data_IF_664114729512
#
_entry.id   IF_664114729512
#
_cell.length_a   1.000
_cell.length_b   1.000
_cell.length_c   1.000
_cell.angle_alpha   90.00
_cell.angle_beta   90.00
_cell.angle_gamma   90.00
#
_symmetry.space_group_name_H-M   'P 1'
#
loop_
_entity.id
_entity.type
_entity.pdbx_description
1 polymer ?
#
# COMPACT_ATOMS: atom_id res chain seq x y z
N UNK A 1 -21.26 -1.38 -28.83
CA UNK A 1 -20.91 -0.81 -27.39
C UNK A 1 -19.79 -1.16 -26.91
N UNK A 2 -19.05 -2.30 -27.63
CA UNK A 2 -17.63 -2.34 -27.43
C UNK A 2 -16.92 -1.86 -28.25
N UNK A 3 -16.83 -1.14 -29.12
CA UNK A 3 -15.93 0.08 -30.27
C UNK A 3 -15.43 0.86 -29.32
N UNK A 4 -15.34 1.33 -28.00
CA UNK A 4 -15.01 2.24 -27.29
C UNK A 4 -13.65 1.72 -26.54
N UNK A 5 -12.43 2.53 -26.76
CA UNK A 5 -11.29 2.06 -26.53
C UNK A 5 -10.94 1.85 -24.56
N UNK A 6 -11.83 3.40 -24.42
CA UNK A 6 -11.58 3.09 -22.82
C UNK A 6 -12.56 1.67 -21.96
N UNK A 7 -13.65 1.68 -23.14
CA UNK A 7 -14.57 0.54 -22.21
C UNK A 7 -14.11 -1.13 -22.17
N UNK A 8 -13.02 -1.35 -23.42
CA UNK A 8 -12.63 -2.35 -23.65
C UNK A 8 -11.21 -2.21 -22.39
N UNK A 9 -10.92 -1.29 -22.42
CA UNK A 9 -9.80 -1.30 -21.52
C UNK A 9 -9.93 -1.39 -19.82
N UNK A 10 -11.18 -1.02 -19.42
CA UNK A 10 -11.88 -0.56 -18.38
C UNK A 10 -11.96 -2.19 -18.07
N UNK A 11 -13.15 -2.75 -18.61
CA UNK A 11 -13.28 -4.23 -18.50
C UNK A 11 -12.27 -5.08 -18.57
N UNK A 12 -11.30 -4.81 -19.30
CA UNK A 12 -10.24 -5.90 -19.61
C UNK A 12 -9.17 -5.49 -18.17
N UNK A 13 -9.19 -4.14 -17.69
CA UNK A 13 -8.75 -4.17 -16.36
C UNK A 13 -9.64 -4.82 -14.89
N UNK A 14 -10.49 -4.54 -15.00
CA UNK A 14 -12.21 -5.65 -13.53
C UNK A 14 -11.88 -7.20 -14.12
N UNK A 15 -11.24 -7.70 -15.12
CA UNK A 15 -11.43 -8.94 -15.29
C UNK A 15 -9.95 -9.60 -14.64
N UNK A 16 -9.10 -8.91 -14.96
CA UNK A 16 -7.56 -9.01 -14.19
C UNK A 16 -7.70 -8.95 -12.59
N UNK A 17 -7.96 -8.11 -12.12
CA UNK A 17 -8.56 -8.09 -10.96
C UNK A 17 -9.26 -8.98 -10.06
N UNK A 18 -10.00 -9.32 -10.65
CA UNK A 18 -11.10 -10.87 -10.69
C UNK A 18 -10.26 -12.02 -10.41
N UNK A 19 -9.46 -12.11 -11.29
CA UNK A 19 -8.78 -13.24 -11.77
C UNK A 19 -7.68 -13.07 -11.03
N UNK A 20 -7.25 -12.04 -10.45
CA UNK A 20 -5.96 -11.73 -9.39
C UNK A 20 -6.42 -12.24 -8.06
N UNK A 21 -7.96 -11.51 -7.77
CA UNK A 21 -8.68 -11.45 -6.61
C UNK A 21 -8.79 -12.99 -6.18
N UNK A 22 -9.50 -13.83 -7.07
CA UNK A 22 -9.56 -15.40 -6.96
C UNK A 22 -7.84 -15.78 -6.71
N UNK A 23 -7.52 -15.87 -7.48
CA UNK A 23 -5.97 -16.57 -7.49
C UNK A 23 -5.13 -16.35 -5.81
N UNK A 24 -5.45 -14.93 -5.72
CA UNK A 24 -4.86 -14.63 -3.86
C UNK A 24 -5.84 -15.19 -2.74
N UNK A 25 -6.99 -15.08 -3.21
CA UNK A 25 -7.90 -16.11 -2.34
C UNK A 25 -7.54 -17.50 -2.07
N UNK A 26 -7.22 -18.22 -3.17
CA UNK A 26 -7.09 -19.68 -3.06
C UNK A 26 -5.41 -19.66 -2.40
N UNK A 27 -4.72 -18.85 -2.81
CA UNK A 27 -3.39 -18.96 -1.96
C UNK A 27 -3.23 -18.32 -0.30
N UNK A 28 -4.47 -17.68 0.09
CA UNK A 28 -4.82 -17.55 1.52
C UNK A 28 -5.31 -18.33 2.28
N UNK A 29 -4.55 -18.72 3.32
CA UNK A 29 -4.80 -20.04 3.82
C UNK A 29 -5.11 -19.12 5.38
N UNK A 30 -4.64 -18.15 6.03
CA UNK A 30 -4.89 -17.61 7.51
C UNK A 30 -5.23 -16.28 7.32
N UNK A 31 -5.78 -15.75 8.35
CA UNK A 31 -5.73 -14.02 8.79
C UNK A 31 -4.48 -13.20 8.65
N UNK A 32 -3.23 -14.18 8.94
CA UNK A 32 -2.35 -13.35 8.64
C UNK A 32 -1.49 -13.41 7.45
N UNK A 33 -2.12 -14.28 6.39
CA UNK A 33 -1.35 -14.16 5.21
C UNK A 33 -2.50 -13.09 4.36
N UNK A 34 -3.40 -12.89 4.65
CA UNK A 34 -4.35 -11.85 4.22
C UNK A 34 -4.18 -10.67 5.08
N UNK A 35 -3.87 -10.22 6.39
CA UNK A 35 -3.36 -9.03 6.89
C UNK A 35 -1.78 -8.60 5.86
N UNK A 36 -0.79 -10.08 6.14
CA UNK A 36 0.57 -9.60 6.00
C UNK A 36 1.08 -9.90 5.04
N UNK A 37 0.56 -10.73 4.21
CA UNK A 37 1.27 -11.59 3.19
C UNK A 37 2.36 -12.91 3.75
N UNK A 38 1.87 -13.20 4.90
CA UNK A 38 2.33 -14.35 6.19
C UNK A 38 3.33 -13.37 6.50
N UNK A 39 3.95 -12.48 6.27
CA UNK A 39 5.49 -11.73 6.59
C UNK A 39 6.78 -12.06 5.65
N UNK A 40 6.21 -12.81 4.73
CA UNK A 40 7.61 -13.72 3.52
C UNK A 40 7.48 -12.45 2.06
N UNK A 41 6.84 -11.43 2.48
CA UNK A 41 6.97 -10.44 0.66
C UNK A 41 8.41 -9.80 0.73
N UNK A 42 8.48 -10.14 -0.59
CA UNK A 42 10.34 -9.58 -1.02
C UNK A 42 9.95 -8.15 -1.00
N UNK A 43 11.38 -6.90 -0.78
CA UNK A 43 11.28 -5.53 -0.51
C UNK A 43 10.66 -5.07 -1.83
N UNK A 44 10.61 -5.23 -2.92
CA UNK A 44 10.41 -4.94 -4.40
C UNK A 44 7.87 -4.81 -4.10
N UNK A 45 8.13 -6.53 -4.24
CA UNK A 45 6.36 -6.22 -3.74
C UNK A 45 6.15 -5.40 -2.63
N UNK A 46 6.37 -5.28 -1.77
CA UNK A 46 6.01 -4.88 -0.60
C UNK A 46 6.09 -3.07 -0.40
N UNK A 47 7.41 -2.38 -1.26
CA UNK A 47 7.39 -0.80 -2.10
C UNK A 47 6.12 -1.01 -2.48
N UNK A 48 6.06 -1.77 -3.97
CA UNK A 48 4.91 -1.32 -4.87
C UNK A 48 3.37 -1.26 -4.30
N UNK A 49 3.38 -2.70 -3.39
CA UNK A 49 1.70 -2.81 -2.26
C UNK A 49 2.00 -1.16 -1.43
N UNK A 50 3.03 -0.48 -0.66
CA UNK A 50 2.92 0.74 -0.10
C UNK A 50 2.50 1.78 -0.99
N UNK A 51 2.94 1.83 -1.93
CA UNK A 51 2.72 2.82 -3.16
C UNK A 51 1.34 2.97 -3.77
N UNK A 52 0.76 1.44 -3.92
CA UNK A 52 -0.54 1.68 -4.09
C UNK A 52 -2.01 1.60 -3.30
N UNK A 53 -1.47 1.42 -1.79
CA UNK A 53 -1.94 1.54 -0.62
C UNK A 53 -2.19 2.21 -0.02
N UNK A 54 -1.06 3.30 0.18
CA UNK A 54 -1.22 4.14 1.39
C UNK A 54 -1.13 5.78 0.20
N UNK A 55 -0.56 5.74 -1.25
CA UNK A 55 -0.64 6.63 -2.02
C UNK A 55 -1.99 6.76 -2.63
N UNK A 56 -2.48 5.33 -2.93
CA UNK A 56 -3.55 5.18 -3.72
C UNK A 56 -3.73 6.23 -4.92
N UNK A 57 -4.59 6.59 -5.73
CA UNK A 57 -4.72 7.92 -6.78
C UNK A 57 -4.63 9.24 -6.53
N UNK A 58 -4.39 9.44 -5.45
CA UNK A 58 -4.52 11.06 -4.94
C UNK A 58 -2.65 11.13 -5.44
N UNK A 59 -1.94 10.62 -5.45
CA UNK A 59 -0.74 10.68 -5.86
C UNK A 59 -0.56 11.15 -7.44
N UNK A 60 -1.04 10.31 -7.95
CA UNK A 60 -1.60 10.48 -9.72
C UNK A 60 -2.27 11.58 -10.07
N UNK A 61 -3.47 11.43 -9.49
CA UNK A 61 -4.06 12.73 -9.70
C UNK A 61 -4.63 14.09 -8.73
N UNK A 62 -4.42 13.53 -7.40
CA UNK A 62 -4.86 14.60 -6.62
C UNK A 62 -3.82 16.01 -6.52
N UNK A 63 -2.59 15.20 -6.27
CA UNK A 63 -0.96 16.00 -6.08
C UNK A 63 -0.69 16.77 -7.53
N UNK A 64 -0.79 16.33 -8.26
CA UNK A 64 -0.65 16.69 -9.69
C UNK A 64 -1.51 17.90 -9.91
N UNK A 65 -3.39 17.61 -9.97
CA UNK A 65 -4.06 18.80 -9.84
C UNK A 65 -4.06 20.09 -8.72
N UNK A 66 -3.59 19.95 -7.61
CA UNK A 66 -3.63 20.66 -6.64
C UNK A 66 -2.29 21.74 -6.48
N UNK A 67 -0.98 21.29 -7.29
CA UNK A 67 -0.03 21.98 -8.00
C UNK A 67 -0.81 22.35 -8.94
N UNK A 68 -1.60 22.28 -10.33
CA UNK A 68 -2.38 23.45 -11.18
C UNK A 68 -2.71 24.16 -10.57
N UNK A 69 -3.51 23.74 -9.77
CA UNK A 69 -4.54 25.39 -9.16
C UNK A 69 -3.81 26.40 -8.16
N UNK A 70 -2.82 25.91 -7.44
CA UNK A 70 -2.67 26.26 -6.23
C UNK A 70 -0.79 27.01 -6.03
N UNK A 71 -0.58 26.09 -7.53
CA UNK A 71 1.11 27.03 -7.91
C UNK A 71 2.07 25.63 -7.16
N UNK A 72 3.35 26.10 -7.35
CA UNK A 72 4.52 25.06 -7.07
C UNK A 72 4.65 24.97 -5.31
N UNK A 73 4.05 26.07 -4.44
CA UNK A 73 4.15 25.86 -3.16
C UNK A 73 3.24 24.08 -3.10
N UNK A 74 2.62 23.28 -3.55
CA UNK A 74 2.01 22.27 -2.95
C UNK A 74 3.10 21.01 -3.50
N UNK A 75 4.09 21.50 -3.98
CA UNK A 75 5.34 20.13 -4.15
C UNK A 75 5.76 20.33 -2.70
N UNK A 76 5.89 21.14 -2.05
CA UNK A 76 6.07 20.65 -0.65
C UNK A 76 5.79 19.39 0.09
N UNK A 77 4.44 19.51 -0.23
CA UNK A 77 3.70 17.78 0.19
C UNK A 77 4.51 16.75 -0.30
N UNK A 78 4.95 17.10 -1.47
CA UNK A 78 5.28 15.71 -2.55
C UNK A 78 6.91 15.55 -1.36
N UNK A 79 7.53 16.67 -1.30
CA UNK A 79 8.57 16.58 -1.34
C UNK A 79 8.65 16.27 0.61
N UNK A 80 7.45 16.12 1.46
CA UNK A 80 7.55 16.06 2.59
C UNK A 80 6.93 14.41 3.00
N UNK A 81 6.26 14.37 1.98
CA UNK A 81 5.76 12.77 1.72
C UNK A 81 6.79 11.69 1.31
N UNK A 82 7.70 11.91 0.39
CA UNK A 82 9.04 11.43 0.27
C UNK A 82 9.94 11.04 1.21
N UNK A 83 10.60 12.41 1.83
CA UNK A 83 11.11 12.08 2.91
C UNK A 83 10.94 11.90 4.70
N UNK A 84 9.33 12.09 4.57
CA UNK A 84 8.98 11.36 5.80
C UNK A 84 8.59 9.50 5.59
N UNK A 85 8.36 8.94 4.28
CA UNK A 85 8.74 7.62 3.71
C UNK A 85 10.08 7.31 4.05
N UNK A 86 11.49 7.96 3.60
CA UNK A 86 11.90 7.52 3.54
C UNK A 86 12.51 7.32 4.89
N UNK A 87 12.47 8.30 5.56
CA UNK A 87 12.90 8.03 7.90
C UNK A 87 11.76 6.88 7.71
N UNK A 88 10.76 6.70 7.45
CA UNK A 88 9.91 5.65 8.06
C UNK A 88 10.57 4.32 7.76
N UNK A 89 10.81 4.27 6.76
CA UNK A 89 11.46 2.66 6.49
C UNK A 89 13.03 2.66 7.31
N UNK A 90 13.63 3.82 7.15
CA UNK A 90 14.96 3.75 7.82
C UNK A 90 15.14 3.30 9.27
N UNK A 91 14.20 4.30 10.03
CA UNK A 91 14.66 4.31 11.27
C UNK A 91 13.47 3.25 12.01
N UNK A 92 12.13 3.18 11.21
CA UNK A 92 10.79 2.54 12.03
C UNK A 92 10.36 1.92 11.78
N UNK A 93 10.39 1.16 10.10
CA UNK A 93 9.57 -0.16 9.84
C UNK A 93 10.26 -1.40 10.67
N UNK A 94 11.72 -1.20 10.24
CA UNK A 94 12.44 -2.42 10.42
C UNK A 94 12.56 -2.99 12.17
N UNK A 95 12.46 -1.76 12.97
CA UNK A 95 12.01 -1.93 14.29
C UNK A 95 10.71 -2.47 14.75
N UNK A 96 9.81 -1.84 13.74
CA UNK A 96 7.78 -2.22 14.16
C UNK A 96 7.77 -3.16 13.71
N UNK A 97 8.38 -4.04 12.81
CA UNK A 97 8.86 -5.71 12.66
C UNK A 97 9.13 -6.42 13.01
N UNK A 98 9.98 -6.64 14.13
CA UNK A 98 10.73 -6.58 14.68
C UNK A 98 9.81 -6.85 16.43
N UNK A 99 9.38 -5.69 16.86
CA UNK A 99 8.55 -5.44 17.97
C UNK A 99 7.39 -6.31 17.65
N UNK A 100 6.74 -6.29 16.07
CA UNK A 100 5.44 -6.44 16.32
C UNK A 100 5.59 -8.09 16.39
N UNK A 101 6.49 -8.90 15.91
CA UNK A 101 6.80 -9.81 15.45
C UNK A 101 6.93 -10.69 17.29
N UNK A 102 7.93 -9.94 17.94
CA UNK A 102 7.87 -10.65 18.96
C UNK A 102 6.48 -10.34 20.14
N UNK A 103 6.36 -9.53 20.29
CA UNK A 103 4.69 -8.89 21.14
C UNK A 103 3.69 -9.37 20.29
N UNK A 104 3.57 -11.00 20.71
CA UNK A 104 2.63 -11.80 20.14
C UNK A 104 2.33 -12.06 18.81
N UNK A 105 2.68 -11.92 18.15
CA UNK A 105 2.59 -11.68 16.73
C UNK A 105 1.54 -11.22 15.71
N UNK A 106 1.74 -9.66 16.89
CA UNK A 106 0.53 -8.59 16.34
C UNK A 106 0.68 -8.29 15.47
N UNK A 107 -0.82 -8.05 14.52
CA UNK A 107 -0.72 -8.01 13.10
C UNK A 107 -1.35 -6.62 12.43
N UNK A 108 -1.82 -5.67 13.51
CA UNK A 108 -1.66 -4.03 13.27
C UNK A 108 -1.44 -3.61 14.33
N UNK A 109 -1.53 -2.03 14.41
CA UNK A 109 -1.25 -1.12 15.64
C UNK A 109 -1.36 -0.89 16.65
N UNK A 110 -2.82 -0.95 16.33
CA UNK A 110 -3.65 -1.27 17.89
C UNK A 110 -3.74 -2.51 18.28
N UNK A 111 -3.68 -3.75 18.14
CA UNK A 111 -3.06 -4.68 18.51
C UNK A 111 -2.16 -5.10 19.12
N UNK A 112 -0.74 -4.17 18.62
CA UNK A 112 0.54 -4.00 19.33
C UNK A 112 0.38 -3.27 20.74
N UNK A 113 -0.26 -2.42 20.89
CA UNK A 113 -0.29 -1.21 21.97
C UNK A 113 -0.78 -1.79 22.64
N UNK A 114 -2.19 -2.74 22.64
CA UNK A 114 -2.82 -3.85 23.53
C UNK A 114 -1.92 -4.68 24.33
N UNK A 115 -0.86 -4.81 24.16
CA UNK A 115 0.47 -6.01 24.31
C UNK A 115 1.43 -4.97 25.32
N UNK A 116 1.67 -5.06 26.19
CA UNK A 116 2.11 -3.92 27.19
C UNK A 116 3.40 -5.38 27.31
N UNK A 117 4.81 -4.55 27.17
CA UNK A 117 5.91 -5.16 27.15
C UNK A 117 6.36 -5.50 28.55
#
# INVERSE_FOLDING_TARGET
MFSNPTAITFTGYMILMVILGFVAWRYTRNFNDYILGGRSLGGVVTALSVGASDMSGWLLMGLPGAVFLSGITESWIAIGLTLGTYLNWKFVAARLRVYTEVSHNALTLPDFFTHPF
#
